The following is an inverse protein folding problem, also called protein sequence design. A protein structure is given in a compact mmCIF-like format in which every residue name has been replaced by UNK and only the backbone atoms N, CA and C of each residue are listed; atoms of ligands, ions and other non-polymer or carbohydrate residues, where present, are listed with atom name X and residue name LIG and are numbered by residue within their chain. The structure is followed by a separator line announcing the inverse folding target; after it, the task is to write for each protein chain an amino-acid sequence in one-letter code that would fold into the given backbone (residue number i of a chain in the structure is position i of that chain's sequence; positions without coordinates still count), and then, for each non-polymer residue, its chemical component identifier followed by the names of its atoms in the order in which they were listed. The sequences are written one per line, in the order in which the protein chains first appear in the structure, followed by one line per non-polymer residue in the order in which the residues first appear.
data_IF_307385775921
#
_entry.id   IF_307385775921
#
_cell.length_a   1.000
_cell.length_b   1.000
_cell.length_c   1.000
_cell.angle_alpha   90.00
_cell.angle_beta   90.00
_cell.angle_gamma   90.00
#
_symmetry.space_group_name_H-M   'P 1'
#
loop_
_entity.id
_entity.type
_entity.pdbx_description
1 polymer ?
2 water ?
#
# COMPACT_ATOMS: atom_id res chain seq x y z
N UNK A 1 -11.35 -4.35 -9.81
CA UNK A 1 -12.43 -3.68 -9.01
C UNK A 1 -11.86 -2.45 -8.31
N UNK A 2 -11.62 -2.55 -7.01
CA UNK A 2 -11.04 -1.43 -6.26
C UNK A 2 -9.70 -1.07 -6.91
N UNK A 3 -9.31 0.19 -6.75
CA UNK A 3 -8.08 0.70 -7.36
C UNK A 3 -7.25 1.50 -6.36
N UNK A 4 -5.92 1.39 -6.45
CA UNK A 4 -5.02 2.13 -5.57
C UNK A 4 -3.99 2.88 -6.42
N UNK A 5 -3.78 4.15 -6.08
CA UNK A 5 -2.79 4.95 -6.75
C UNK A 5 -1.76 5.33 -5.69
N UNK A 6 -0.50 5.39 -6.09
CA UNK A 6 0.57 5.72 -5.16
C UNK A 6 1.44 6.87 -5.66
N UNK A 7 1.69 7.82 -4.79
CA UNK A 7 2.57 8.92 -5.15
C UNK A 7 3.77 8.66 -4.24
N UNK A 8 4.84 8.13 -4.83
CA UNK A 8 6.04 7.79 -4.09
C UNK A 8 7.05 8.93 -4.17
N UNK A 9 7.39 9.47 -3.00
CA UNK A 9 8.33 10.58 -2.92
C UNK A 9 9.61 10.20 -2.20
N UNK A 10 10.75 10.56 -2.78
CA UNK A 10 12.03 10.30 -2.13
C UNK A 10 12.49 11.68 -1.65
N UNK A 11 12.80 11.80 -0.37
CA UNK A 11 13.24 13.07 0.19
C UNK A 11 14.66 12.99 0.72
N UNK A 12 15.24 14.15 0.98
CA UNK A 12 16.59 14.24 1.52
C UNK A 12 16.51 13.47 2.84
N UNK A 13 17.48 12.62 3.10
CA UNK A 13 17.48 11.83 4.33
C UNK A 13 17.34 12.75 5.55
N UNK A 14 16.32 12.49 6.36
CA UNK A 14 16.10 13.27 7.56
C UNK A 14 15.15 14.45 7.40
N UNK A 15 14.70 14.70 6.17
CA UNK A 15 13.80 15.83 5.92
C UNK A 15 12.32 15.50 6.01
N UNK A 16 11.99 14.23 6.27
CA UNK A 16 10.59 13.81 6.34
C UNK A 16 9.77 14.56 7.39
N UNK A 17 10.24 14.55 8.64
CA UNK A 17 9.54 15.21 9.76
C UNK A 17 9.10 16.64 9.50
N UNK A 18 9.92 17.40 8.79
CA UNK A 18 9.59 18.80 8.50
C UNK A 18 8.82 18.99 7.19
N UNK A 19 8.86 17.98 6.32
CA UNK A 19 8.19 18.08 5.02
C UNK A 19 6.86 17.35 4.92
N UNK A 20 6.80 16.15 5.49
CA UNK A 20 5.64 15.29 5.41
C UNK A 20 4.24 15.85 5.70
N UNK A 21 4.08 16.62 6.76
CA UNK A 21 2.76 17.14 7.09
C UNK A 21 2.01 17.86 5.99
N UNK A 22 2.73 18.42 5.02
CA UNK A 22 2.07 19.13 3.92
C UNK A 22 1.24 18.17 3.08
N UNK A 23 1.71 16.92 2.96
CA UNK A 23 1.01 15.92 2.16
C UNK A 23 -0.25 15.39 2.83
N UNK A 24 -0.52 15.83 4.06
CA UNK A 24 -1.70 15.38 4.78
C UNK A 24 -2.92 16.15 4.29
N UNK A 25 -2.69 17.18 3.48
CA UNK A 25 -3.79 18.00 2.97
C UNK A 25 -4.54 17.21 1.90
N UNK A 26 -5.82 16.96 2.13
CA UNK A 26 -6.65 16.23 1.18
C UNK A 26 -6.98 17.07 -0.05
N UNK A 27 -7.10 18.37 0.15
CA UNK A 27 -7.40 19.30 -0.93
C UNK A 27 -8.62 18.91 -1.76
N UNK A 28 -9.71 18.57 -1.06
CA UNK A 28 -10.94 18.20 -1.73
C UNK A 28 -11.02 16.86 -2.43
N UNK A 29 -10.08 15.97 -2.13
CA UNK A 29 -10.07 14.65 -2.76
C UNK A 29 -11.32 13.86 -2.40
N UNK A 30 -11.85 14.09 -1.21
CA UNK A 30 -13.03 13.37 -0.76
C UNK A 30 -14.34 13.82 -1.41
N UNK A 31 -14.26 14.86 -2.25
CA UNK A 31 -15.46 15.34 -2.94
C UNK A 31 -15.63 14.57 -4.24
N UNK A 32 -14.67 13.70 -4.55
CA UNK A 32 -14.75 12.91 -5.78
C UNK A 32 -15.49 11.60 -5.55
N UNK A 33 -16.52 11.37 -6.35
CA UNK A 33 -17.32 10.15 -6.26
C UNK A 33 -16.39 8.97 -6.51
N UNK A 34 -16.40 7.98 -5.61
CA UNK A 34 -15.53 6.83 -5.80
C UNK A 34 -14.33 6.84 -4.88
N UNK A 35 -13.96 8.02 -4.34
CA UNK A 35 -12.83 8.09 -3.42
C UNK A 35 -13.20 7.37 -2.12
N UNK A 36 -12.30 6.52 -1.62
CA UNK A 36 -12.58 5.79 -0.40
C UNK A 36 -11.65 6.06 0.78
N UNK A 37 -10.34 6.00 0.54
CA UNK A 37 -9.38 6.22 1.62
C UNK A 37 -8.08 6.85 1.14
N UNK A 38 -7.34 7.43 2.08
CA UNK A 38 -6.05 8.04 1.80
C UNK A 38 -5.10 7.73 2.97
N UNK A 39 -3.88 7.33 2.65
CA UNK A 39 -2.87 7.04 3.68
C UNK A 39 -1.60 7.81 3.29
N UNK A 40 -0.89 8.32 4.28
CA UNK A 40 0.38 8.97 4.02
C UNK A 40 1.35 8.23 4.95
N UNK A 41 2.34 7.57 4.34
CA UNK A 41 3.29 6.78 5.12
C UNK A 41 4.74 7.22 4.99
N UNK A 42 5.54 6.86 5.99
CA UNK A 42 6.98 7.13 6.00
C UNK A 42 7.63 5.76 6.19
N UNK A 43 8.49 5.37 5.27
CA UNK A 43 9.15 4.08 5.35
C UNK A 43 10.16 4.00 6.49
N UNK A 44 10.06 2.93 7.28
CA UNK A 44 10.97 2.75 8.41
C UNK A 44 12.33 2.20 7.97
N UNK A 45 13.35 2.55 8.74
CA UNK A 45 14.72 2.09 8.53
C UNK A 45 15.38 2.35 7.18
N UNK A 46 15.09 3.47 6.54
CA UNK A 46 15.74 3.82 5.27
C UNK A 46 17.02 4.57 5.62
N UNK A 47 18.05 4.44 4.79
CA UNK A 47 19.32 5.11 5.06
C UNK A 47 19.69 6.14 3.99
N UNK A 48 19.50 5.78 2.72
CA UNK A 48 19.85 6.68 1.63
C UNK A 48 18.99 7.94 1.55
N UNK A 49 17.70 7.79 1.84
CA UNK A 49 16.77 8.91 1.82
C UNK A 49 15.57 8.60 2.68
N UNK A 50 14.67 9.57 2.79
CA UNK A 50 13.45 9.38 3.55
C UNK A 50 12.44 9.05 2.46
N UNK A 51 11.54 8.10 2.72
CA UNK A 51 10.56 7.75 1.70
C UNK A 51 9.15 7.98 2.20
N UNK A 52 8.41 8.79 1.46
CA UNK A 52 7.03 9.12 1.79
C UNK A 52 6.14 8.61 0.68
N UNK A 53 5.01 8.03 1.05
CA UNK A 53 4.07 7.54 0.07
C UNK A 53 2.69 8.06 0.40
N UNK A 54 1.97 8.45 -0.65
CA UNK A 54 0.61 8.92 -0.52
C UNK A 54 -0.20 7.89 -1.28
N UNK A 55 -0.99 7.11 -0.56
CA UNK A 55 -1.79 6.06 -1.15
C UNK A 55 -3.25 6.45 -1.13
N UNK A 56 -3.91 6.37 -2.28
CA UNK A 56 -5.32 6.70 -2.35
C UNK A 56 -6.08 5.48 -2.89
N UNK A 57 -7.14 5.12 -2.17
CA UNK A 57 -7.99 3.96 -2.49
C UNK A 57 -9.29 4.42 -3.14
N UNK A 58 -9.61 3.82 -4.29
CA UNK A 58 -10.80 4.18 -5.06
C UNK A 58 -11.65 2.98 -5.43
N UNK A 59 -12.92 3.21 -5.72
CA UNK A 59 -13.77 2.10 -6.10
C UNK A 59 -13.41 1.65 -7.52
N UNK A 60 -12.73 2.52 -8.26
CA UNK A 60 -12.32 2.22 -9.62
C UNK A 60 -11.28 3.22 -10.11
N UNK A 61 -10.54 2.82 -11.14
CA UNK A 61 -9.53 3.68 -11.72
C UNK A 61 -10.18 4.88 -12.40
N UNK A 62 -11.44 4.75 -12.82
CA UNK A 62 -12.12 5.88 -13.45
C UNK A 62 -12.32 6.98 -12.42
N UNK A 63 -12.63 6.58 -11.19
CA UNK A 63 -12.83 7.52 -10.10
C UNK A 63 -11.58 8.33 -9.94
N UNK A 64 -10.44 7.64 -9.95
CA UNK A 64 -9.15 8.29 -9.80
C UNK A 64 -8.89 9.29 -10.94
N UNK A 65 -9.15 8.86 -12.18
CA UNK A 65 -8.95 9.73 -13.33
C UNK A 65 -9.81 10.98 -13.22
N UNK A 66 -11.03 10.82 -12.72
CA UNK A 66 -11.94 11.96 -12.55
C UNK A 66 -11.33 12.94 -11.58
N UNK A 67 -10.67 12.42 -10.55
CA UNK A 67 -10.00 13.23 -9.55
C UNK A 67 -8.91 14.06 -10.24
N UNK A 68 -8.14 13.41 -11.10
CA UNK A 68 -7.07 14.08 -11.82
C UNK A 68 -7.60 15.19 -12.72
N UNK A 69 -8.79 14.98 -13.30
CA UNK A 69 -9.41 15.95 -14.19
C UNK A 69 -10.37 16.91 -13.50
N UNK A 70 -10.43 16.86 -12.18
CA UNK A 70 -11.34 17.73 -11.43
C UNK A 70 -10.79 19.14 -11.20
N UNK A 71 -11.68 20.03 -10.81
CA UNK A 71 -11.27 21.39 -10.54
C UNK A 71 -10.53 21.44 -9.22
N UNK A 72 -10.97 20.64 -8.23
CA UNK A 72 -10.30 20.61 -6.94
C UNK A 72 -8.85 20.18 -7.09
N UNK A 73 -8.59 19.36 -8.11
CA UNK A 73 -7.23 18.89 -8.38
C UNK A 73 -6.47 20.03 -9.06
N UNK A 74 -7.12 20.65 -10.04
CA UNK A 74 -6.52 21.76 -10.77
C UNK A 74 -6.21 22.92 -9.83
N UNK A 75 -7.20 23.33 -9.05
CA UNK A 75 -7.02 24.40 -8.08
C UNK A 75 -5.79 24.09 -7.23
N UNK A 76 -5.76 22.90 -6.65
CA UNK A 76 -4.64 22.47 -5.83
C UNK A 76 -3.44 22.35 -6.76
N UNK A 77 -2.36 21.74 -6.31
CA UNK A 77 -1.18 21.60 -7.16
C UNK A 77 -0.73 22.94 -7.73
N UNK A 86 11.58 29.11 1.57
CA UNK A 86 11.92 30.42 1.02
C UNK A 86 12.44 30.29 -0.40
N UNK A 87 12.13 31.28 -1.23
CA UNK A 87 12.57 31.28 -2.62
C UNK A 87 14.06 30.94 -2.64
N UNK A 88 14.47 30.08 -3.57
CA UNK A 88 15.86 29.70 -3.66
C UNK A 88 16.18 28.49 -2.81
N UNK A 89 15.30 28.16 -1.87
CA UNK A 89 15.52 27.00 -1.01
C UNK A 89 15.65 25.74 -1.84
N UNK A 90 16.67 24.94 -1.57
CA UNK A 90 16.84 23.69 -2.30
C UNK A 90 15.72 22.75 -1.86
N UNK A 91 14.97 22.21 -2.82
CA UNK A 91 13.86 21.32 -2.50
C UNK A 91 14.31 20.02 -1.82
N UNK A 92 13.56 19.58 -0.82
CA UNK A 92 13.89 18.34 -0.10
C UNK A 92 13.43 17.09 -0.88
N UNK A 93 12.56 17.30 -1.87
CA UNK A 93 12.06 16.20 -2.69
C UNK A 93 13.02 15.86 -3.84
N UNK A 94 13.56 14.64 -3.79
CA UNK A 94 14.51 14.16 -4.79
C UNK A 94 13.81 13.53 -6.01
N UNK A 95 12.72 12.82 -5.75
CA UNK A 95 11.97 12.20 -6.84
C UNK A 95 10.51 12.12 -6.46
N UNK A 96 9.66 12.07 -7.47
CA UNK A 96 8.22 12.01 -7.27
C UNK A 96 7.69 11.12 -8.39
N UNK A 97 7.25 9.91 -8.04
CA UNK A 97 6.75 8.97 -9.04
C UNK A 97 5.33 8.51 -8.71
N UNK A 98 4.65 7.98 -9.72
CA UNK A 98 3.30 7.47 -9.55
C UNK A 98 3.21 6.02 -10.00
N UNK A 99 2.52 5.20 -9.20
CA UNK A 99 2.32 3.79 -9.48
C UNK A 99 0.84 3.52 -9.34
N UNK A 100 0.34 2.57 -10.12
CA UNK A 100 -1.08 2.23 -10.07
C UNK A 100 -1.24 0.74 -9.79
N UNK A 101 -2.30 0.42 -9.03
CA UNK A 101 -2.55 -0.96 -8.62
C UNK A 101 -4.00 -1.37 -8.66
N UNK A 102 -4.22 -2.64 -8.96
CA UNK A 102 -5.55 -3.21 -8.92
C UNK A 102 -5.57 -3.85 -7.52
N UNK A 103 -6.64 -3.62 -6.75
CA UNK A 103 -6.73 -4.25 -5.43
C UNK A 103 -7.49 -5.55 -5.65
N UNK A 104 -6.77 -6.66 -5.62
CA UNK A 104 -7.38 -7.96 -5.83
C UNK A 104 -8.12 -8.50 -4.63
N UNK A 105 -7.78 -8.01 -3.45
CA UNK A 105 -8.45 -8.44 -2.23
C UNK A 105 -8.32 -7.36 -1.17
N UNK A 106 -9.41 -7.15 -0.44
CA UNK A 106 -9.43 -6.16 0.63
C UNK A 106 -10.32 -6.65 1.75
N UNK A 107 -9.89 -6.40 2.98
CA UNK A 107 -10.64 -6.80 4.16
C UNK A 107 -10.43 -5.75 5.23
N UNK A 108 -11.53 -5.30 5.84
CA UNK A 108 -11.46 -4.31 6.91
C UNK A 108 -12.31 -4.81 8.07
N UNK A 109 -11.70 -4.93 9.25
CA UNK A 109 -12.41 -5.41 10.43
C UNK A 109 -13.56 -4.48 10.87
N UNK B 1 1.67 5.65 16.70
CA UNK B 1 0.37 5.60 15.98
C UNK B 1 0.29 4.43 14.97
N UNK B 2 -0.60 4.58 14.00
CA UNK B 2 -0.83 3.55 12.98
C UNK B 2 0.44 3.04 12.28
N UNK B 3 0.38 1.77 11.92
CA UNK B 3 1.50 1.05 11.32
C UNK B 3 1.07 0.22 10.11
N UNK B 4 1.93 0.15 9.08
CA UNK B 4 1.64 -0.65 7.90
C UNK B 4 2.81 -1.58 7.63
N UNK B 5 2.51 -2.85 7.39
CA UNK B 5 3.55 -3.83 7.07
C UNK B 5 3.30 -4.20 5.61
N UNK B 6 4.36 -4.52 4.89
CA UNK B 6 4.23 -4.90 3.50
C UNK B 6 5.06 -6.11 3.15
N UNK B 7 4.46 -7.06 2.44
CA UNK B 7 5.19 -8.21 1.94
C UNK B 7 5.14 -7.93 0.46
N UNK B 8 6.32 -7.73 -0.13
CA UNK B 8 6.42 -7.39 -1.55
C UNK B 8 6.92 -8.62 -2.31
N UNK B 9 6.08 -9.11 -3.22
CA UNK B 9 6.42 -10.29 -4.00
C UNK B 9 6.68 -9.98 -5.47
N UNK B 10 7.84 -10.41 -5.97
CA UNK B 10 8.17 -10.26 -7.37
C UNK B 10 7.75 -11.62 -7.90
N UNK B 11 7.02 -11.64 -9.03
CA UNK B 11 6.50 -12.88 -9.57
C UNK B 11 6.69 -13.03 -11.07
N UNK B 12 6.68 -14.28 -11.52
CA UNK B 12 6.78 -14.62 -12.93
C UNK B 12 5.61 -13.89 -13.61
N UNK B 13 5.87 -13.24 -14.74
CA UNK B 13 4.82 -12.50 -15.45
C UNK B 13 3.59 -13.37 -15.72
N UNK B 14 2.42 -12.80 -15.43
CA UNK B 14 1.19 -13.51 -15.65
C UNK B 14 0.62 -14.23 -14.43
N UNK B 15 1.40 -14.36 -13.35
CA UNK B 15 0.93 -15.07 -12.17
C UNK B 15 0.32 -14.21 -11.05
N UNK B 16 0.18 -12.91 -11.29
CA UNK B 16 -0.36 -12.02 -10.27
C UNK B 16 -1.73 -12.46 -9.75
N UNK B 17 -2.69 -12.60 -10.67
CA UNK B 17 -4.05 -12.98 -10.29
C UNK B 17 -4.11 -14.26 -9.45
N UNK B 18 -3.43 -15.31 -9.91
CA UNK B 18 -3.41 -16.58 -9.19
C UNK B 18 -2.79 -16.45 -7.80
N UNK B 19 -1.78 -15.61 -7.68
CA UNK B 19 -1.10 -15.40 -6.41
C UNK B 19 -2.02 -14.70 -5.42
N UNK B 20 -2.74 -13.70 -5.88
CA UNK B 20 -3.65 -12.99 -5.00
C UNK B 20 -4.69 -13.97 -4.44
N UNK B 21 -5.08 -14.95 -5.25
CA UNK B 21 -6.06 -15.95 -4.81
C UNK B 21 -5.56 -16.73 -3.60
N UNK B 22 -4.24 -16.90 -3.51
CA UNK B 22 -3.67 -17.63 -2.38
C UNK B 22 -3.74 -16.82 -1.08
N UNK B 23 -4.18 -15.56 -1.19
CA UNK B 23 -4.26 -14.68 -0.03
C UNK B 23 -5.68 -14.32 0.40
N UNK B 24 -6.68 -14.99 -0.17
CA UNK B 24 -8.07 -14.75 0.21
C UNK B 24 -8.26 -15.29 1.63
N UNK B 25 -7.43 -16.27 1.98
CA UNK B 25 -7.48 -16.87 3.30
C UNK B 25 -6.57 -16.01 4.18
N UNK B 26 -7.18 -15.23 5.07
CA UNK B 26 -6.45 -14.34 5.95
C UNK B 26 -5.70 -15.07 7.06
N UNK B 27 -6.02 -16.35 7.23
CA UNK B 27 -5.40 -17.20 8.26
C UNK B 27 -5.53 -16.63 9.67
N UNK B 28 -6.72 -16.11 9.98
CA UNK B 28 -6.99 -15.57 11.31
C UNK B 28 -6.38 -14.23 11.68
N UNK B 29 -5.90 -13.46 10.71
CA UNK B 29 -5.30 -12.17 11.02
C UNK B 29 -6.25 -11.24 11.77
N UNK B 30 -7.53 -11.26 11.40
CA UNK B 30 -8.51 -10.38 12.03
C UNK B 30 -8.81 -10.69 13.49
N UNK B 31 -8.30 -11.81 13.99
CA UNK B 31 -8.50 -12.19 15.39
C UNK B 31 -7.47 -11.51 16.27
N UNK B 32 -6.49 -10.85 15.65
CA UNK B 32 -5.43 -10.18 16.40
C UNK B 32 -5.81 -8.75 16.79
N UNK B 33 -5.72 -8.46 18.09
CA UNK B 33 -6.05 -7.14 18.59
C UNK B 33 -5.18 -6.08 17.90
N UNK B 34 -5.82 -5.07 17.30
CA UNK B 34 -5.05 -4.04 16.63
C UNK B 34 -5.07 -4.13 15.11
N UNK B 35 -5.45 -5.29 14.57
CA UNK B 35 -5.52 -5.44 13.11
C UNK B 35 -6.64 -4.55 12.59
N UNK B 36 -6.42 -3.86 11.48
CA UNK B 36 -7.44 -2.99 10.93
C UNK B 36 -7.85 -3.31 9.49
N UNK B 37 -6.88 -3.43 8.59
CA UNK B 37 -7.17 -3.73 7.20
C UNK B 37 -6.07 -4.51 6.50
N UNK B 38 -6.45 -5.16 5.40
CA UNK B 38 -5.53 -5.90 4.54
C UNK B 38 -5.86 -5.53 3.11
N UNK B 39 -4.83 -5.31 2.30
CA UNK B 39 -4.99 -5.01 0.88
C UNK B 39 -4.01 -5.92 0.15
N UNK B 40 -4.47 -6.58 -0.91
CA UNK B 40 -3.57 -7.41 -1.71
C UNK B 40 -3.66 -6.77 -3.09
N UNK B 41 -2.54 -6.26 -3.58
CA UNK B 41 -2.55 -5.56 -4.85
C UNK B 41 -1.70 -6.14 -5.95
N UNK B 42 -2.03 -5.76 -7.17
CA UNK B 42 -1.30 -6.16 -8.36
C UNK B 42 -0.83 -4.85 -8.99
N UNK B 43 0.47 -4.73 -9.21
CA UNK B 43 0.99 -3.52 -9.81
C UNK B 43 0.66 -3.50 -11.29
N UNK B 44 0.09 -2.40 -11.75
CA UNK B 44 -0.28 -2.28 -13.15
C UNK B 44 0.89 -1.77 -13.99
N UNK B 45 0.80 -2.04 -15.29
CA UNK B 45 1.78 -1.60 -16.26
C UNK B 45 3.23 -2.05 -16.05
N UNK B 46 3.42 -3.28 -15.58
CA UNK B 46 4.78 -3.80 -15.40
C UNK B 46 5.09 -4.53 -16.69
N UNK B 47 6.36 -4.67 -17.04
CA UNK B 47 6.73 -5.33 -18.29
C UNK B 47 7.15 -6.79 -18.25
N UNK B 48 8.32 -7.05 -17.68
CA UNK B 48 8.87 -8.40 -17.63
C UNK B 48 8.47 -9.28 -16.44
N UNK B 49 7.92 -8.70 -15.38
CA UNK B 49 7.51 -9.49 -14.23
C UNK B 49 6.28 -8.89 -13.56
N UNK B 50 5.66 -9.68 -12.69
CA UNK B 50 4.49 -9.24 -11.95
C UNK B 50 4.88 -8.88 -10.53
N UNK B 51 4.07 -8.04 -9.91
CA UNK B 51 4.34 -7.63 -8.54
C UNK B 51 3.05 -7.62 -7.75
N UNK B 52 3.07 -8.34 -6.63
CA UNK B 52 1.93 -8.40 -5.74
C UNK B 52 2.38 -7.92 -4.37
N UNK B 53 1.57 -7.10 -3.74
CA UNK B 53 1.89 -6.57 -2.42
C UNK B 53 0.81 -6.94 -1.43
N UNK B 54 1.21 -7.38 -0.25
CA UNK B 54 0.22 -7.69 0.79
C UNK B 54 0.46 -6.63 1.86
N UNK B 55 -0.45 -5.68 1.93
CA UNK B 55 -0.34 -4.59 2.89
C UNK B 55 -1.31 -4.80 4.04
N UNK B 56 -0.79 -4.75 5.27
CA UNK B 56 -1.64 -4.90 6.43
C UNK B 56 -1.52 -3.64 7.27
N UNK B 57 -2.66 -3.11 7.68
CA UNK B 57 -2.77 -1.88 8.45
C UNK B 57 -3.08 -2.22 9.91
N UNK B 58 -2.32 -1.61 10.82
CA UNK B 58 -2.45 -1.88 12.24
C UNK B 58 -2.49 -0.65 13.13
N UNK B 59 -3.04 -0.85 14.32
CA UNK B 59 -3.13 0.19 15.32
C UNK B 59 -1.71 0.55 15.78
N UNK B 60 -0.81 -0.44 15.76
CA UNK B 60 0.57 -0.24 16.16
C UNK B 60 1.44 -1.38 15.65
N UNK B 61 2.75 -1.16 15.69
CA UNK B 61 3.68 -2.18 15.25
C UNK B 61 3.60 -3.39 16.18
N UNK B 62 3.37 -3.14 17.46
CA UNK B 62 3.28 -4.22 18.43
C UNK B 62 2.15 -5.19 18.06
N UNK B 63 1.04 -4.64 17.54
CA UNK B 63 -0.10 -5.45 17.13
C UNK B 63 0.33 -6.40 16.02
N UNK B 64 1.07 -5.86 15.06
CA UNK B 64 1.58 -6.64 13.94
C UNK B 64 2.49 -7.75 14.46
N UNK B 65 3.40 -7.40 15.38
CA UNK B 65 4.29 -8.39 15.95
C UNK B 65 3.51 -9.46 16.70
N UNK B 66 2.43 -9.07 17.37
CA UNK B 66 1.65 -10.05 18.11
C UNK B 66 1.04 -11.07 17.14
N UNK B 67 0.69 -10.62 15.94
CA UNK B 67 0.12 -11.53 14.95
C UNK B 67 1.16 -12.59 14.57
N UNK B 68 2.38 -12.16 14.27
CA UNK B 68 3.46 -13.05 13.87
C UNK B 68 3.81 -14.11 14.90
N UNK B 69 3.56 -13.81 16.17
CA UNK B 69 3.87 -14.75 17.25
C UNK B 69 2.62 -15.42 17.82
N UNK B 70 1.50 -15.30 17.12
CA UNK B 70 0.23 -15.88 17.58
C UNK B 70 0.08 -17.33 17.16
N UNK B 71 -0.73 -18.09 17.91
CA UNK B 71 -0.95 -19.49 17.59
C UNK B 71 -1.66 -19.64 16.25
N UNK B 72 -2.64 -18.78 15.99
CA UNK B 72 -3.39 -18.83 14.74
C UNK B 72 -2.46 -18.64 13.54
N UNK B 73 -1.43 -17.81 13.69
CA UNK B 73 -0.48 -17.57 12.60
C UNK B 73 0.46 -18.78 12.47
N UNK B 74 0.99 -19.23 13.61
CA UNK B 74 1.90 -20.35 13.66
C UNK B 74 1.27 -21.69 13.29
N UNK B 75 -0.07 -21.72 13.17
CA UNK B 75 -0.77 -22.95 12.83
C UNK B 75 -1.55 -22.84 11.50
N UNK B 76 -1.45 -21.68 10.85
CA UNK B 76 -2.15 -21.47 9.59
C UNK B 76 -1.26 -21.84 8.41
N UNK B 80 -0.85 -21.38 0.50
CA UNK B 80 -2.07 -22.17 0.37
C UNK B 80 -2.20 -22.77 -1.04
N UNK B 81 -2.86 -23.92 -1.13
CA UNK B 81 -3.04 -24.61 -2.40
C UNK B 81 -4.33 -24.19 -3.10
N UNK B 82 -4.27 -24.03 -4.42
CA UNK B 82 -5.43 -23.65 -5.21
C UNK B 82 -6.00 -24.87 -5.92
N UNK B 83 -7.30 -24.85 -6.19
CA UNK B 83 -7.95 -25.96 -6.87
C UNK B 83 -7.38 -26.17 -8.27
N UNK B 84 -6.78 -25.11 -8.84
CA UNK B 84 -6.21 -25.20 -10.18
C UNK B 84 -4.74 -25.64 -10.15
N UNK B 85 -4.23 -25.91 -8.96
CA UNK B 85 -2.83 -26.34 -8.80
C UNK B 85 -2.65 -27.83 -9.03
N UNK B 86 -1.48 -28.19 -9.54
CA UNK B 86 -1.13 -29.59 -9.69
C UNK B 86 -0.46 -29.91 -8.36
N UNK B 87 -0.51 -31.15 -7.90
CA UNK B 87 0.11 -31.48 -6.62
C UNK B 87 1.59 -31.09 -6.64
N UNK B 88 1.98 -30.24 -5.71
CA UNK B 88 3.37 -29.82 -5.63
C UNK B 88 3.67 -28.52 -6.35
N UNK B 89 2.72 -28.01 -7.13
CA UNK B 89 2.95 -26.77 -7.86
C UNK B 89 3.32 -25.64 -6.90
N UNK B 90 4.32 -24.84 -7.29
CA UNK B 90 4.80 -23.74 -6.48
C UNK B 90 4.39 -22.37 -6.98
N UNK B 91 4.14 -21.45 -6.07
CA UNK B 91 3.81 -20.08 -6.44
C UNK B 91 5.14 -19.62 -7.05
N UNK B 92 5.12 -19.06 -8.28
CA UNK B 92 6.35 -18.62 -8.95
C UNK B 92 6.93 -17.32 -8.42
N UNK B 93 7.34 -17.36 -7.16
CA UNK B 93 7.91 -16.21 -6.47
C UNK B 93 9.40 -16.03 -6.74
N UNK B 94 9.78 -14.84 -7.19
CA UNK B 94 11.19 -14.54 -7.48
C UNK B 94 11.85 -13.97 -6.22
N UNK B 95 11.08 -13.25 -5.42
CA UNK B 95 11.57 -12.69 -4.15
C UNK B 95 10.39 -12.29 -3.27
N UNK B 96 10.59 -12.35 -1.97
CA UNK B 96 9.56 -12.00 -0.99
C UNK B 96 10.24 -11.08 0.01
N UNK B 97 10.04 -9.77 -0.13
CA UNK B 97 10.68 -8.79 0.74
C UNK B 97 9.73 -8.11 1.70
N UNK B 98 10.21 -7.75 2.88
CA UNK B 98 9.39 -7.10 3.89
C UNK B 98 9.78 -5.64 4.11
N UNK B 99 8.78 -4.77 4.21
CA UNK B 99 8.99 -3.34 4.45
C UNK B 99 7.99 -2.93 5.51
N UNK B 100 8.36 -1.94 6.31
CA UNK B 100 7.49 -1.49 7.37
C UNK B 100 7.36 0.03 7.31
N UNK B 101 6.19 0.53 7.69
CA UNK B 101 5.94 1.97 7.62
C UNK B 101 5.17 2.52 8.79
N UNK B 102 5.43 3.80 9.10
CA UNK B 102 4.67 4.52 10.11
C UNK B 102 3.63 5.26 9.27
N UNK B 103 2.37 5.15 9.64
CA UNK B 103 1.30 5.84 8.91
C UNK B 103 1.08 7.18 9.61
N UNK B 104 1.49 8.27 8.98
CA UNK B 104 1.33 9.58 9.60
C UNK B 104 -0.06 10.18 9.43
N UNK B 105 -0.78 9.72 8.42
CA UNK B 105 -2.11 10.24 8.16
C UNK B 105 -2.99 9.21 7.49
N UNK B 106 -4.25 9.16 7.92
CA UNK B 106 -5.23 8.26 7.33
C UNK B 106 -6.59 8.92 7.37
N UNK B 107 -7.31 8.80 6.25
CA UNK B 107 -8.63 9.36 6.11
C UNK B 107 -9.48 8.37 5.35
N UNK B 108 -10.68 8.09 5.86
CA UNK B 108 -11.59 7.18 5.18
C UNK B 108 -12.94 7.85 5.03
N UNK B 109 -13.40 7.98 3.80
CA UNK B 109 -14.67 8.63 3.49
C UNK B 109 -15.85 7.83 4.04
#
# INVERSE_FOLDING_TARGET
HMFMAENRLQLQKGSAEETIERFYNRQGIETIEGFQQMFVTKTLNTEDTDEVKILTIWESEDSFNNWLNSDVFKEAHKNVRLKSDDDGQQSPILSNKVFKYDIGYHYQK
HMFMAENRLQLQKGSAEETIERFYNRQGIETIEGFQQMFVTKTLNTEDTDEVKILTIWESEDSFNNWLNSDVFKEAHKNVRLKSDDDGQQSPILSNKVFKYDIGYHYQK
#
